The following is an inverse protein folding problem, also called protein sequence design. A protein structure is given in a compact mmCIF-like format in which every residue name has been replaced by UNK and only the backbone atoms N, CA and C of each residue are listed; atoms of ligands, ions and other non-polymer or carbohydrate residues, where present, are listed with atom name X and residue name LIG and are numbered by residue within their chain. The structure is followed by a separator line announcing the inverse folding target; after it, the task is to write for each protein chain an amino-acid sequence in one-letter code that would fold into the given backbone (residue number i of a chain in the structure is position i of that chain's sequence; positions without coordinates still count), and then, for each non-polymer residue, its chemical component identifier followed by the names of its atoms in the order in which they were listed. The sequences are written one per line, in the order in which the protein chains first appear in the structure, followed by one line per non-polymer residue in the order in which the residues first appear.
data_IF_265205130066
#
_entry.id   IF_265205130066
#
_cell.length_a   1.000
_cell.length_b   1.000
_cell.length_c   1.000
_cell.angle_alpha   90.00
_cell.angle_beta   90.00
_cell.angle_gamma   90.00
#
_symmetry.space_group_name_H-M   'P 1'
#
loop_
_entity.id
_entity.type
_entity.pdbx_description
1 polymer ?
#
# COMPACT_ATOMS: atom_id res chain seq x y z
N UNK A 1 7.92 -11.62 15.04
CA UNK A 1 6.86 -11.11 15.17
C UNK A 1 5.56 -11.28 14.73
N UNK A 2 4.58 -11.39 15.54
CA UNK A 2 3.05 -12.04 14.78
C UNK A 2 2.82 -11.08 13.69
N UNK A 3 2.31 -11.86 12.34
CA UNK A 3 1.70 -11.22 11.28
C UNK A 3 0.04 -11.28 11.74
N UNK A 4 -0.49 -10.38 11.27
CA UNK A 4 -1.97 -10.19 10.95
C UNK A 4 -2.30 -10.68 9.75
N UNK A 5 -3.56 -11.30 9.11
CA UNK A 5 -4.26 -11.08 7.80
C UNK A 5 -5.43 -10.51 7.92
N UNK A 6 -5.32 -9.72 7.02
CA UNK A 6 -6.45 -8.43 6.87
C UNK A 6 -7.11 -9.20 5.52
N UNK A 7 -8.53 -9.16 5.48
CA UNK A 7 -9.48 -9.56 4.73
C UNK A 7 -10.08 -8.10 3.77
N UNK A 8 -9.87 -7.60 2.64
CA UNK A 8 -10.19 -6.86 2.31
C UNK A 8 -11.60 -6.77 1.04
N UNK A 9 -12.85 -6.02 0.82
CA UNK A 9 -12.98 -5.88 -0.09
C UNK A 9 -13.34 -4.72 -0.65
N UNK A 10 -13.24 -4.32 -1.86
CA UNK A 10 -13.19 -3.41 -2.30
C UNK A 10 -14.13 -3.13 -4.20
N UNK A 11 -14.27 -1.87 -3.83
CA UNK A 11 -15.11 -2.10 -5.23
C UNK A 11 -13.80 -2.22 -6.68
N UNK A 12 -14.27 -2.21 -7.90
CA UNK A 12 -13.22 -2.17 -8.95
C UNK A 12 -12.39 -1.16 -8.62
N UNK A 13 -13.29 0.16 -8.77
CA UNK A 13 -12.95 1.50 -9.15
C UNK A 13 -12.02 1.87 -7.76
N UNK A 14 -12.41 1.75 -6.39
CA UNK A 14 -11.60 1.59 -5.55
C UNK A 14 -10.23 0.82 -5.06
N UNK A 15 -10.34 -0.54 -6.07
CA UNK A 15 -9.15 -1.50 -5.98
C UNK A 15 -7.99 -0.65 -7.24
N UNK A 16 -8.90 0.16 -8.61
CA UNK A 16 -7.55 0.68 -9.44
C UNK A 16 -6.91 1.83 -8.48
N UNK A 17 -8.39 3.22 -8.03
CA UNK A 17 -7.83 4.02 -7.18
C UNK A 17 -6.77 4.19 -6.59
N UNK A 18 -6.76 2.97 -5.38
CA UNK A 18 -5.75 2.72 -4.66
C UNK A 18 -4.09 2.02 -5.68
N UNK A 19 -4.64 1.52 -6.16
CA UNK A 19 -3.13 0.94 -7.33
C UNK A 19 -2.43 2.11 -7.84
N UNK A 20 -3.44 2.97 -7.96
CA UNK A 20 -2.67 4.20 -8.59
C UNK A 20 -2.19 4.60 -7.95
N UNK A 21 -2.65 5.09 -6.61
CA UNK A 21 -2.10 6.11 -5.52
C UNK A 21 -0.79 5.15 -4.72
N UNK A 22 -0.47 4.09 -4.17
CA UNK A 22 0.59 3.30 -4.18
C UNK A 22 1.69 3.33 -5.07
N UNK A 23 1.31 3.54 -6.47
CA UNK A 23 2.37 3.49 -7.90
C UNK A 23 2.71 5.05 -7.98
N UNK A 24 2.12 5.75 -7.30
CA UNK A 24 2.50 7.43 -7.21
C UNK A 24 3.06 8.12 -5.87
N UNK A 25 3.24 6.84 -5.01
CA UNK A 25 3.92 7.53 -3.77
C UNK A 25 5.31 6.86 -3.47
N UNK A 26 5.75 7.84 -2.94
CA UNK A 26 7.63 7.68 -2.94
C UNK A 26 7.36 7.42 -1.29
N UNK A 27 8.65 7.43 -1.01
CA UNK A 27 9.11 7.02 0.33
C UNK A 27 9.11 8.50 1.04
N UNK A 28 9.42 9.55 1.05
CA UNK A 28 9.09 10.71 1.64
C UNK A 28 7.63 11.45 1.30
N UNK A 29 6.55 10.55 0.92
CA UNK A 29 5.02 10.69 1.25
C UNK A 29 4.61 10.08 2.30
N UNK A 30 5.10 9.13 2.86
CA UNK A 30 5.12 8.33 4.12
C UNK A 30 5.97 9.06 5.18
N UNK A 31 6.97 9.50 4.96
CA UNK A 31 7.63 9.92 6.13
C UNK A 31 7.18 11.63 6.66
N UNK A 32 6.70 11.56 5.17
CA UNK A 32 5.76 13.20 6.15
C UNK A 32 4.68 13.56 6.57
N UNK A 33 3.96 12.04 6.85
CA UNK A 33 3.13 11.64 7.97
C UNK A 33 3.18 10.53 8.68
N UNK A 34 4.29 9.86 8.48
CA UNK A 34 4.54 9.52 9.90
C UNK A 34 4.99 9.78 11.05
N UNK A 35 4.89 9.43 12.18
CA UNK A 35 5.48 9.78 13.59
C UNK A 35 6.59 9.67 13.71
N UNK A 36 7.31 8.72 13.23
CA UNK A 36 8.79 8.57 13.01
C UNK A 36 9.50 7.73 11.81
N UNK A 37 10.52 7.78 11.95
CA UNK A 37 11.04 7.34 10.62
C UNK A 37 10.89 5.88 10.54
N UNK A 38 10.82 5.34 11.67
CA UNK A 38 10.54 3.68 11.87
C UNK A 38 9.21 3.42 11.49
N UNK A 39 7.96 4.13 11.58
CA UNK A 39 6.75 4.09 11.22
C UNK A 39 6.61 4.29 9.36
N UNK A 40 7.41 4.91 9.16
CA UNK A 40 7.52 5.31 7.46
C UNK A 40 7.93 4.01 7.30
N UNK A 41 8.94 3.63 7.28
CA UNK A 41 9.66 2.20 7.31
C UNK A 41 8.36 1.25 6.73
N UNK A 42 7.77 0.98 7.97
CA UNK A 42 6.61 0.11 8.43
C UNK A 42 5.51 0.51 7.61
N UNK A 43 4.99 1.93 6.74
CA UNK A 43 4.05 1.81 5.89
C UNK A 43 4.47 1.60 4.96
N UNK A 44 5.75 2.10 4.19
CA UNK A 44 6.48 1.57 3.22
C UNK A 44 6.19 -0.09 2.82
N UNK A 45 6.72 -0.62 3.79
CA UNK A 45 6.98 -1.96 3.54
C UNK A 45 4.86 -2.66 3.56
N UNK A 46 4.29 -2.24 4.78
CA UNK A 46 2.56 -2.52 4.16
C UNK A 46 2.33 -2.13 2.80
N UNK A 47 2.79 -0.87 2.27
CA UNK A 47 2.62 -0.44 0.78
C UNK A 47 2.77 -1.21 0.05
N UNK A 48 4.11 -1.65 0.25
CA UNK A 48 4.35 -2.75 -1.18
C UNK A 48 3.95 -4.43 -1.03
N UNK A 49 2.80 -4.42 0.08
CA UNK A 49 2.86 -5.97 0.23
C UNK A 49 1.08 -5.90 0.03
N UNK A 50 1.16 -4.62 -0.33
CA UNK A 50 -0.53 -4.28 -0.76
C UNK A 50 -0.37 -4.20 -1.68
N UNK A 51 0.27 -3.28 -2.62
CA UNK A 51 0.25 -3.31 -4.23
C UNK A 51 0.59 -4.38 -5.03
N UNK A 52 1.46 -5.67 -4.22
CA UNK A 52 1.46 -6.79 -4.51
C UNK A 52 0.62 -7.81 -4.88
N UNK A 53 -0.85 -7.64 -3.60
CA UNK A 53 -1.62 -7.84 -3.25
C UNK A 53 -2.76 -7.75 -4.56
N UNK A 54 -2.87 -6.08 -4.41
CA UNK A 54 -3.76 -5.67 -5.91
C UNK A 54 -3.18 -6.30 -7.09
N UNK A 55 -2.27 -6.43 -7.38
CA UNK A 55 -1.57 -6.72 -8.98
C UNK A 55 -1.71 -8.12 -8.44
N UNK A 56 -1.90 -8.83 -7.98
CA UNK A 56 -2.31 -10.44 -8.00
C UNK A 56 -3.94 -10.70 -8.36
N UNK A 57 -4.82 -9.47 -8.38
CA UNK A 57 -6.28 -9.32 -8.75
C UNK A 57 -6.19 -8.15 -9.77
N UNK A 58 -5.17 -8.49 -10.75
CA UNK A 58 -5.06 -7.65 -11.86
C UNK A 58 -5.19 -6.07 -12.03
N UNK A 59 -4.69 -5.73 -10.59
CA UNK A 59 -4.69 -4.25 -10.40
C UNK A 59 -3.32 -3.97 -10.34
N UNK A 60 -2.39 -3.50 -11.48
CA UNK A 60 -1.25 -3.42 -11.31
C UNK A 60 -1.08 -2.01 -12.59
N UNK A 61 -0.98 -0.89 -12.40
CA UNK A 61 -1.09 -0.36 -12.96
C UNK A 61 0.56 0.39 -13.59
N UNK A 62 0.88 0.72 -14.55
CA UNK A 62 2.38 1.08 -15.71
C UNK A 62 2.69 2.48 -15.92
#
# INVERSE_FOLDING_TARGET
MDKVNIDLELTEAQAEALAQFLKRSVFSDYQARAQSEDEAYLIRDAASELQDSLAKHGFNPR
#
